data_IF_333909861869
#
_entry.id   IF_333909861869
#
_cell.length_a   1.000
_cell.length_b   1.000
_cell.length_c   1.000
_cell.angle_alpha   90.00
_cell.angle_beta   90.00
_cell.angle_gamma   90.00
#
_symmetry.space_group_name_H-M   'P 1'
#
loop_
_entity.id
_entity.type
_entity.pdbx_description
1 polymer ?
#
# COMPACT_ATOMS: atom_id res chain seq x y z
N UNK A 1 3.96 -20.34 -9.06
CA UNK A 1 3.37 -21.19 -10.72
C UNK A 1 3.94 -22.66 -10.27
N UNK A 2 3.13 -23.40 -11.12
CA UNK A 2 3.56 -25.14 -10.86
C UNK A 2 3.38 -25.54 -12.71
N UNK A 3 3.91 -26.83 -13.04
CA UNK A 3 3.42 -27.16 -14.51
C UNK A 3 2.14 -27.88 -14.41
N UNK A 4 1.83 -27.74 -15.85
CA UNK A 4 0.24 -28.66 -15.88
C UNK A 4 0.16 -29.86 -15.36
N UNK A 5 0.95 -30.04 -15.78
CA UNK A 5 1.51 -31.65 -15.45
C UNK A 5 1.70 -32.28 -13.68
N UNK A 6 1.79 -31.29 -12.32
CA UNK A 6 1.85 -31.51 -11.25
C UNK A 6 0.29 -30.37 -10.54
N UNK A 7 -0.30 -29.85 -11.66
CA UNK A 7 -1.44 -29.57 -11.35
C UNK A 7 -2.39 -30.55 -10.97
N UNK A 8 -2.38 -30.75 -9.40
CA UNK A 8 -3.90 -31.91 -8.82
C UNK A 8 -5.66 -31.33 -9.37
N UNK A 9 -5.62 -30.09 -10.04
CA UNK A 9 -7.07 -29.49 -9.92
C UNK A 9 -7.42 -30.07 -11.75
N UNK A 10 -8.98 -30.13 -11.67
CA UNK A 10 -9.61 -30.64 -13.15
C UNK A 10 -9.11 -29.11 -14.00
N UNK A 11 -8.75 -29.13 -15.30
CA UNK A 11 -8.40 -28.31 -16.23
C UNK A 11 -9.94 -27.71 -16.06
N UNK A 12 -10.36 -26.35 -16.28
CA UNK A 12 -11.51 -25.84 -16.86
C UNK A 12 -10.74 -25.14 -18.38
N UNK A 13 -12.15 -24.91 -18.77
CA UNK A 13 -12.07 -24.15 -20.25
C UNK A 13 -11.78 -22.62 -20.05
N UNK A 14 -10.89 -21.69 -20.33
CA UNK A 14 -10.18 -20.86 -20.49
C UNK A 14 -11.21 -19.84 -21.17
N UNK A 15 -12.23 -20.01 -22.19
CA UNK A 15 -12.89 -19.47 -22.96
C UNK A 15 -14.15 -18.91 -22.42
N UNK A 16 -14.77 -19.90 -21.15
CA UNK A 16 -15.93 -20.21 -20.57
C UNK A 16 -15.76 -20.66 -19.28
N UNK A 17 -14.83 -21.02 -18.64
CA UNK A 17 -14.81 -21.08 -17.47
C UNK A 17 -15.53 -22.59 -16.75
N UNK A 18 -16.03 -23.03 -17.63
CA UNK A 18 -16.97 -24.76 -17.08
C UNK A 18 -15.38 -25.83 -17.61
N UNK A 19 -16.22 -26.94 -17.43
CA UNK A 19 -15.37 -28.09 -17.26
C UNK A 19 -15.96 -28.86 -17.94
N UNK A 20 -15.43 -28.91 -19.40
CA UNK A 20 -15.95 -29.57 -21.03
C UNK A 20 -14.85 -29.96 -21.79
N UNK A 21 -15.14 -31.03 -22.60
CA UNK A 21 -14.25 -31.55 -23.46
C UNK A 21 -14.56 -31.32 -25.21
N UNK A 22 -13.58 -30.99 -25.79
CA UNK A 22 -13.86 -30.22 -27.11
C UNK A 22 -14.37 -29.08 -27.42
N UNK A 23 -14.52 -28.71 -28.87
CA UNK A 23 -14.71 -27.42 -28.88
C UNK A 23 -15.63 -26.97 -28.15
N UNK A 24 -15.49 -25.58 -27.57
CA UNK A 24 -16.22 -25.17 -26.83
C UNK A 24 -17.30 -23.79 -27.91
N UNK A 25 -18.24 -23.87 -27.91
CA UNK A 25 -19.17 -22.76 -28.52
C UNK A 25 -20.17 -22.31 -27.84
N UNK A 26 -19.30 -22.14 -26.58
CA UNK A 26 -20.11 -21.24 -25.68
C UNK A 26 -19.78 -19.76 -25.79
N UNK A 27 -20.58 -18.36 -25.48
CA UNK A 27 -19.79 -17.11 -25.58
C UNK A 27 -18.57 -16.87 -24.61
N UNK A 28 -17.66 -15.96 -25.22
CA UNK A 28 -16.67 -16.21 -24.47
C UNK A 28 -16.69 -15.41 -22.79
N UNK A 29 -16.28 -15.81 -21.40
CA UNK A 29 -16.51 -15.19 -20.14
C UNK A 29 -15.19 -15.60 -19.49
N UNK A 30 -14.06 -14.29 -19.43
CA UNK A 30 -13.30 -14.19 -18.20
C UNK A 30 -13.77 -14.81 -16.91
N UNK A 31 -13.57 -15.93 -16.67
CA UNK A 31 -13.44 -16.30 -14.94
C UNK A 31 -12.83 -15.13 -14.07
N UNK A 32 -11.91 -14.64 -14.66
CA UNK A 32 -11.39 -13.36 -13.72
C UNK A 32 -11.96 -12.50 -13.64
N UNK A 33 -12.09 -11.74 -14.55
CA UNK A 33 -13.01 -10.18 -14.87
C UNK A 33 -14.21 -10.22 -15.28
N UNK A 34 -15.00 -11.64 -15.42
CA UNK A 34 -16.28 -11.68 -16.20
C UNK A 34 -16.59 -11.13 -17.72
N UNK A 35 -15.83 -10.20 -18.35
CA UNK A 35 -15.77 -9.82 -19.75
C UNK A 35 -15.41 -10.67 -20.70
N UNK A 36 -16.10 -9.96 -21.76
CA UNK A 36 -16.54 -10.89 -22.49
C UNK A 36 -14.87 -11.17 -23.75
N UNK A 37 -14.46 -12.39 -22.85
CA UNK A 37 -12.90 -12.71 -23.54
C UNK A 37 -12.56 -13.55 -22.80
N UNK A 38 -11.43 -14.48 -23.46
CA UNK A 38 -10.97 -15.78 -23.03
C UNK A 38 -10.20 -15.45 -21.38
N UNK A 39 -10.04 -16.39 -20.20
CA UNK A 39 -9.20 -16.11 -19.57
C UNK A 39 -7.72 -15.83 -19.81
N UNK A 40 -7.23 -16.43 -20.59
CA UNK A 40 -5.86 -16.30 -21.29
C UNK A 40 -5.68 -15.09 -22.06
N UNK A 41 -5.98 -13.96 -22.01
CA UNK A 41 -6.55 -12.64 -22.80
C UNK A 41 -5.23 -11.83 -22.36
N UNK A 42 -4.13 -11.50 -22.79
CA UNK A 42 -3.33 -10.25 -22.37
C UNK A 42 -4.02 -8.91 -22.10
N UNK A 43 -5.19 -8.59 -22.47
CA UNK A 43 -6.37 -7.65 -22.58
C UNK A 43 -6.96 -7.07 -21.17
N UNK A 44 -7.11 -8.49 -20.73
CA UNK A 44 -7.63 -8.74 -19.53
C UNK A 44 -7.19 -7.38 -18.45
N UNK A 45 -8.15 -6.78 -17.95
CA UNK A 45 -7.89 -5.91 -17.01
C UNK A 45 -6.80 -6.72 -15.56
N UNK A 46 -7.41 -7.79 -15.02
CA UNK A 46 -6.37 -8.37 -14.33
C UNK A 46 -5.39 -9.12 -14.02
N UNK A 47 -5.49 -9.52 -15.65
CA UNK A 47 -3.56 -10.02 -16.08
C UNK A 47 -2.98 -8.89 -16.22
N UNK A 48 -3.46 -7.72 -16.84
CA UNK A 48 -2.55 -6.35 -16.62
C UNK A 48 -2.07 -5.73 -15.32
N UNK A 49 -3.39 -5.91 -14.27
CA UNK A 49 -2.97 -5.44 -13.23
C UNK A 49 -1.60 -6.49 -11.99
N UNK A 50 -2.12 -7.82 -12.85
CA UNK A 50 -0.88 -8.43 -12.47
C UNK A 50 0.53 -8.56 -13.03
N UNK A 51 0.35 -8.42 -14.12
CA UNK A 51 1.80 -7.90 -14.84
C UNK A 51 2.31 -6.89 -14.25
N UNK A 52 1.91 -5.97 -13.86
CA UNK A 52 2.35 -4.69 -13.60
C UNK A 52 2.81 -4.97 -11.89
N UNK A 53 2.54 -5.85 -11.20
CA UNK A 53 2.75 -6.25 -9.83
C UNK A 53 3.83 -7.21 -9.95
N UNK A 54 4.09 -7.50 -10.55
CA UNK A 54 5.73 -8.87 -11.16
C UNK A 54 6.97 -7.64 -11.53
N UNK A 55 6.12 -7.08 -12.16
CA UNK A 55 6.99 -5.81 -12.90
C UNK A 55 7.90 -4.82 -11.72
N UNK A 56 6.83 -4.70 -10.88
CA UNK A 56 7.29 -3.45 -9.85
C UNK A 56 7.99 -4.43 -9.11
N UNK A 57 8.12 -6.02 -8.72
CA UNK A 57 8.77 -6.47 -7.99
C UNK A 57 9.86 -6.79 -8.29
N UNK A 58 9.97 -6.92 -9.85
CA UNK A 58 10.96 -7.50 -10.24
C UNK A 58 12.01 -6.42 -10.09
N UNK A 59 11.92 -4.78 -10.54
CA UNK A 59 12.34 -3.78 -10.80
C UNK A 59 12.45 -3.15 -9.40
N UNK A 60 12.03 -3.67 -8.21
CA UNK A 60 12.26 -3.11 -7.22
C UNK A 60 12.95 -4.18 -5.89
N UNK A 61 12.92 -5.29 -6.46
CA UNK A 61 13.46 -6.24 -5.29
C UNK A 61 12.53 -6.81 -4.46
N UNK A 62 11.28 -6.02 -4.37
CA UNK A 62 10.48 -6.52 -3.33
C UNK A 62 9.74 -8.25 -3.37
N UNK A 63 9.04 -8.18 -2.07
CA UNK A 63 8.38 -9.62 -2.20
C UNK A 63 7.32 -9.47 -2.94
N UNK A 64 6.69 -10.59 -3.07
CA UNK A 64 5.05 -10.48 -4.01
C UNK A 64 4.16 -9.73 -3.45
N UNK A 65 4.29 -9.37 -1.89
CA UNK A 65 2.85 -9.10 -0.72
C UNK A 65 4.00 -8.07 -0.71
N UNK A 66 4.69 -6.96 -0.48
CA UNK A 66 5.13 -5.75 -0.98
C UNK A 66 4.61 -4.92 -2.11
N UNK A 67 4.95 -5.58 -3.11
CA UNK A 67 4.79 -4.90 -4.36
C UNK A 67 3.38 -5.31 -4.47
N UNK A 68 2.56 -6.19 -4.44
CA UNK A 68 0.86 -5.80 -4.26
C UNK A 68 0.14 -4.98 -3.45
N UNK A 69 0.73 -4.80 -2.11
CA UNK A 69 0.58 -3.87 -1.05
C UNK A 69 0.92 -2.04 -1.90
N UNK A 70 1.92 -2.03 -2.36
CA UNK A 70 2.11 -0.91 -2.89
C UNK A 70 1.03 -0.63 -4.68
N UNK A 71 1.30 -1.34 -5.42
CA UNK A 71 0.33 -1.47 -6.22
C UNK A 71 -0.94 -1.01 -6.17
N UNK A 72 -1.37 -1.27 -4.92
CA UNK A 72 -2.78 -1.64 -4.22
C UNK A 72 -3.40 -0.19 -3.96
N UNK A 73 -1.89 0.20 -3.31
CA UNK A 73 -2.21 2.06 -1.95
C UNK A 73 -1.82 3.08 -3.08
N UNK A 74 -0.96 3.29 -4.48
CA UNK A 74 -0.72 3.64 -5.61
C UNK A 74 -2.33 4.21 -6.08
N UNK A 75 -2.85 2.98 -6.30
CA UNK A 75 -4.40 3.13 -7.27
C UNK A 75 -5.32 4.04 -6.02
N UNK A 76 -4.52 4.11 -4.86
CA UNK A 76 -5.74 4.61 -3.60
C UNK A 76 -5.39 5.94 -3.51
N UNK A 77 -4.41 6.88 -3.64
CA UNK A 77 -3.38 8.05 -3.75
C UNK A 77 -4.30 8.72 -4.71
N UNK A 78 -5.94 9.47 -4.22
CA UNK A 78 -6.26 10.45 -4.83
C UNK A 78 -5.89 11.66 -4.17
N UNK A 79 -6.32 13.01 -5.23
CA UNK A 79 -6.06 14.47 -4.47
C UNK A 79 -6.41 14.58 -3.20
N UNK A 80 -7.70 14.21 -2.55
CA UNK A 80 -8.24 14.40 -1.82
C UNK A 80 -7.97 13.54 -0.52
N UNK A 81 -7.58 12.11 -0.93
CA UNK A 81 -6.64 11.42 -0.18
C UNK A 81 -6.07 12.31 0.54
N UNK A 82 -4.84 12.82 -0.20
CA UNK A 82 -3.65 13.67 -0.05
C UNK A 82 -3.89 14.67 1.12
N UNK A 83 -4.94 15.41 0.93
CA UNK A 83 -5.44 16.57 1.43
C UNK A 83 -5.75 16.41 2.95
N UNK A 84 -6.33 15.09 2.81
CA UNK A 84 -7.05 14.64 4.75
C UNK A 84 -5.73 14.18 5.41
N UNK A 85 -4.88 13.71 4.58
CA UNK A 85 -3.89 13.45 5.11
C UNK A 85 -2.51 14.46 5.81
N UNK A 86 -2.78 15.93 4.82
CA UNK A 86 -2.42 16.77 5.06
C UNK A 86 -3.18 18.16 5.83
N UNK A 87 -4.32 17.70 6.42
CA UNK A 87 -4.60 18.50 7.27
C UNK A 87 -4.24 18.24 8.72
N UNK A 88 -3.78 19.53 9.24
CA UNK A 88 -3.70 19.87 10.90
C UNK A 88 -4.50 19.15 11.67
N UNK A 89 -3.90 17.38 12.40
CA UNK A 89 -4.76 16.72 13.21
C UNK A 89 -4.43 17.21 14.27
N UNK A 90 -5.62 17.86 14.89
CA UNK A 90 -5.28 18.31 16.56
C UNK A 90 -4.46 17.50 17.33
N UNK A 91 -4.14 16.30 17.08
CA UNK A 91 -3.39 15.82 17.90
C UNK A 91 -1.87 16.03 17.64
N UNK A 92 -1.74 16.25 16.57
CA UNK A 92 -0.26 16.78 16.15
C UNK A 92 -0.40 18.14 16.77
N UNK A 93 -0.75 19.59 16.54
CA UNK A 93 -1.03 20.76 17.10
C UNK A 93 -0.98 20.46 18.45
N UNK A 94 -1.46 19.90 19.45
CA UNK A 94 -1.88 19.76 20.83
C UNK A 94 -0.30 18.72 21.23
N UNK A 95 0.06 17.84 20.41
CA UNK A 95 1.42 17.38 21.00
C UNK A 95 2.33 18.73 20.87
N UNK A 96 2.63 19.52 19.73
CA UNK A 96 3.69 20.27 19.53
C UNK A 96 3.43 21.64 20.19
N UNK A 97 2.02 22.25 20.60
CA UNK A 97 1.92 22.94 21.87
C UNK A 97 2.50 22.76 23.65
N UNK A 98 2.75 21.57 23.07
CA UNK A 98 3.12 20.76 24.61
C UNK A 98 4.69 20.29 24.68
N UNK A 99 4.93 20.22 23.52
CA UNK A 99 6.41 20.08 23.55
C UNK A 99 7.30 21.57 23.39
N UNK A 100 6.38 22.86 22.90
CA UNK A 100 6.77 23.58 23.33
C UNK A 100 6.42 24.20 24.91
N UNK A 101 5.41 24.08 25.64
CA UNK A 101 5.44 24.47 26.82
C UNK A 101 6.52 23.72 27.74
N UNK A 102 6.54 22.46 27.65
CA UNK A 102 7.88 21.78 28.30
C UNK A 102 9.13 22.40 27.93
N UNK A 103 9.40 22.51 26.45
CA UNK A 103 10.60 23.53 26.54
C UNK A 103 10.66 25.10 27.00
N UNK A 104 9.76 25.60 27.15
CA UNK A 104 9.99 26.91 27.92
C UNK A 104 9.76 26.68 29.43
N UNK A 105 9.30 25.78 30.29
CA UNK A 105 9.93 24.95 31.56
C UNK A 105 10.73 24.48 31.73
N UNK A 106 11.31 24.06 31.01
CA UNK A 106 13.32 23.38 31.02
C UNK A 106 13.69 25.18 30.60
N UNK A 107 13.52 25.99 30.22
CA UNK A 107 14.44 27.42 29.79
C UNK A 107 14.24 27.89 31.07
N UNK A 108 12.68 28.24 31.73
CA UNK A 108 12.95 29.08 33.12
C UNK A 108 13.93 28.35 34.12
N UNK A 109 13.73 26.42 34.19
CA UNK A 109 14.76 26.17 35.63
C UNK A 109 16.04 26.34 35.07
N UNK A 110 16.46 26.35 34.24
CA UNK A 110 17.85 26.48 33.74
C UNK A 110 18.22 28.03 34.17
N UNK A 111 17.52 28.92 33.83
CA UNK A 111 17.33 30.72 34.08
C UNK A 111 17.96 30.56 35.65
N UNK A 112 16.81 30.04 36.41
CA UNK A 112 16.60 30.05 37.54
C UNK A 112 17.64 29.33 38.44
N UNK A 113 18.42 28.37 37.89
CA UNK A 113 19.53 27.82 38.47
C UNK A 113 20.85 28.68 38.19
N UNK A 114 20.76 28.92 36.90
CA UNK A 114 22.42 29.93 36.69
C UNK A 114 22.12 31.32 37.04
N UNK A 115 21.11 32.21 37.87
CA UNK A 115 21.03 32.97 38.47
C UNK A 115 21.50 32.63 39.92
N UNK A 116 20.90 31.74 40.79
CA UNK A 116 21.31 30.61 42.15
C UNK A 116 22.31 31.04 42.08
N UNK A 117 23.29 29.95 41.13
CA UNK A 117 24.93 30.10 41.09
C UNK A 117 25.52 30.72 40.91
N UNK A 118 25.13 32.31 40.43
CA UNK A 118 25.73 33.69 39.98
C UNK A 118 25.52 34.47 41.07
N UNK A 119 24.73 33.85 42.22
CA UNK A 119 24.14 35.09 43.42
C UNK A 119 25.36 34.40 43.92
N UNK A 120 25.38 33.20 44.49
CA UNK A 120 26.19 32.45 45.56
C UNK A 120 27.65 32.45 45.17
N UNK A 121 28.36 32.75 43.84
CA UNK A 121 29.50 33.12 43.72
C UNK A 121 30.15 34.24 44.02
N UNK A 122 29.10 35.41 44.16
CA UNK A 122 29.56 36.76 44.42
C UNK A 122 29.35 37.28 45.97
N UNK A 123 29.41 35.82 47.00
CA UNK A 123 29.42 36.03 48.41
C UNK A 123 31.00 35.75 48.60
#
# INVERSE_FOLDING_TARGET
>A
MHPSRVCEKTPICPSCGEIHSGICQVPQKCINCQGGHSATSRGCPFYIKEQNIIELKGRNHFTTAEARRIYNQSAKFNYAAAVKANTPSNDIEERRETMLFKMNENIESITTNYIAVVTAVKE
#
